data_IF_310442072534
#
_entry.id   IF_310442072534
#
_cell.length_a   1.000
_cell.length_b   1.000
_cell.length_c   1.000
_cell.angle_alpha   90.00
_cell.angle_beta   90.00
_cell.angle_gamma   90.00
#
_symmetry.space_group_name_H-M   'P 1'
#
loop_
_entity.id
_entity.type
_entity.pdbx_description
1 polymer ?
#
# COMPACT_ATOMS: atom_id res chain seq x y z
N UNK A 1 10.44 32.85 7.49
CA UNK A 1 10.89 31.57 7.06
C UNK A 1 10.51 30.79 8.30
N UNK A 2 9.32 29.98 8.12
CA UNK A 2 8.86 29.01 9.58
C UNK A 2 9.33 27.39 9.32
N UNK A 3 10.32 27.41 10.57
CA UNK A 3 10.75 26.28 10.71
C UNK A 3 9.94 24.91 10.50
N UNK A 4 10.36 24.23 10.02
CA UNK A 4 9.96 22.62 9.62
C UNK A 4 9.77 22.41 11.20
N UNK A 5 8.01 21.71 11.60
CA UNK A 5 7.42 21.50 12.25
C UNK A 5 8.19 20.02 12.62
N UNK A 6 8.16 19.77 14.52
CA UNK A 6 8.79 18.46 14.85
C UNK A 6 7.95 17.14 14.32
N UNK A 7 6.51 16.84 13.84
CA UNK A 7 6.06 15.47 12.84
C UNK A 7 6.50 15.39 11.97
N UNK A 8 6.55 16.32 11.14
CA UNK A 8 6.87 15.99 9.40
C UNK A 8 8.46 16.34 9.53
N UNK A 9 9.26 16.64 10.77
CA UNK A 9 10.37 16.24 10.63
C UNK A 9 10.97 14.77 10.86
N UNK A 10 9.99 14.12 11.76
CA UNK A 10 10.11 12.75 12.08
C UNK A 10 9.48 12.18 11.06
N UNK A 11 8.68 12.46 10.17
CA UNK A 11 8.52 11.64 9.31
C UNK A 11 8.72 11.42 8.20
N UNK A 12 9.63 12.70 7.78
CA UNK A 12 11.02 12.57 6.73
C UNK A 12 11.83 11.87 6.86
N UNK A 13 12.63 12.40 8.25
CA UNK A 13 13.30 10.96 8.24
C UNK A 13 13.13 9.46 8.29
N UNK A 14 12.29 9.38 8.88
CA UNK A 14 11.95 7.97 9.00
C UNK A 14 11.47 7.50 7.47
N UNK A 15 10.75 8.11 6.56
CA UNK A 15 10.25 7.89 5.55
C UNK A 15 12.07 7.61 4.38
N UNK A 16 12.77 8.38 5.01
CA UNK A 16 14.01 8.74 4.10
C UNK A 16 14.83 7.23 4.34
N UNK A 17 14.42 7.14 6.17
CA UNK A 17 15.55 5.63 6.20
C UNK A 17 14.73 4.58 5.74
N UNK A 18 13.21 4.25 6.06
CA UNK A 18 13.15 3.02 5.35
C UNK A 18 13.50 3.16 3.69
N UNK A 19 13.39 4.15 2.94
CA UNK A 19 13.96 4.40 1.39
C UNK A 19 15.28 3.81 1.43
N UNK A 20 16.40 3.98 2.27
CA UNK A 20 17.53 4.06 2.41
C UNK A 20 17.30 2.61 1.96
N UNK A 21 16.93 1.65 3.39
CA UNK A 21 16.92 0.77 3.38
C UNK A 21 16.49 -0.08 3.16
N UNK A 22 15.64 -0.31 2.03
CA UNK A 22 15.15 -0.37 0.62
C UNK A 22 16.14 -0.99 -0.22
N UNK A 23 16.91 0.23 -0.98
CA UNK A 23 18.26 0.52 -2.01
C UNK A 23 18.73 -0.44 -1.39
N UNK A 24 19.03 -0.92 -0.18
CA UNK A 24 20.21 -1.73 0.77
C UNK A 24 19.80 -3.50 0.50
N UNK A 25 18.47 -3.21 0.61
CA UNK A 25 18.17 -4.47 0.37
C UNK A 25 17.04 -5.06 0.19
N UNK A 26 16.48 -4.26 -1.06
CA UNK A 26 16.05 -4.67 -2.36
C UNK A 26 14.10 -5.08 -2.00
N UNK A 27 14.20 -6.18 -2.36
CA UNK A 27 12.96 -7.20 -2.46
C UNK A 27 12.43 -7.46 -1.09
N UNK A 28 13.74 -7.75 0.00
CA UNK A 28 12.94 -8.27 0.87
C UNK A 28 13.10 -7.23 2.03
N UNK A 29 12.74 -6.00 1.44
CA UNK A 29 11.97 -4.80 2.41
C UNK A 29 10.73 -4.65 2.24
N UNK A 30 10.32 -4.97 0.87
CA UNK A 30 9.02 -5.34 -0.34
C UNK A 30 8.75 -6.29 0.60
N UNK A 31 8.70 -7.42 0.56
CA UNK A 31 8.81 -8.57 1.15
C UNK A 31 7.88 -8.20 2.36
N UNK A 32 9.04 -8.01 3.13
CA UNK A 32 8.21 -7.55 5.08
C UNK A 32 7.51 -6.46 5.33
N UNK A 33 7.64 -5.27 4.59
CA UNK A 33 7.09 -4.07 4.63
C UNK A 33 6.11 -3.30 4.09
N UNK A 34 5.63 -4.10 3.12
CA UNK A 34 5.03 -3.69 2.35
C UNK A 34 3.53 -4.06 2.29
N UNK A 35 2.03 -3.97 2.23
CA UNK A 35 0.98 -4.15 2.35
C UNK A 35 0.86 -5.37 1.21
N UNK A 36 0.66 -6.32 1.95
CA UNK A 36 0.42 -7.36 0.85
C UNK A 36 -1.31 -7.79 0.96
N UNK A 37 -1.49 -8.39 0.09
CA UNK A 37 -3.24 -9.44 0.47
C UNK A 37 -3.13 -10.17 1.31
N UNK A 38 -4.72 -10.10 2.39
CA UNK A 38 -4.38 -10.79 3.84
C UNK A 38 -4.11 -12.33 3.61
N UNK A 39 -4.84 -13.12 2.74
CA UNK A 39 -4.19 -14.25 2.25
C UNK A 39 -2.95 -14.50 1.62
N UNK A 40 -2.14 -13.55 1.58
CA UNK A 40 -0.78 -14.11 0.89
C UNK A 40 -0.07 -14.64 2.07
N UNK A 41 1.42 -15.45 1.29
CA UNK A 41 1.95 -15.68 2.85
C UNK A 41 3.09 -14.94 2.78
N UNK A 42 3.05 -13.91 2.50
CA UNK A 42 4.11 -12.66 2.95
C UNK A 42 3.54 -11.41 3.83
N UNK A 43 2.15 -11.93 4.23
CA UNK A 43 0.95 -10.95 5.10
C UNK A 43 1.27 -11.08 6.41
N UNK A 44 1.73 -9.66 6.94
CA UNK A 44 1.74 -9.56 8.44
C UNK A 44 0.98 -8.23 8.59
N UNK A 45 0.86 -8.54 10.18
CA UNK A 45 -0.52 -7.16 10.70
C UNK A 45 -0.16 -6.17 10.60
N UNK A 46 1.57 -6.06 10.71
CA UNK A 46 2.08 -4.74 11.06
C UNK A 46 2.72 -4.17 9.63
N UNK A 47 1.76 -4.40 8.35
CA UNK A 47 2.11 -3.90 7.45
C UNK A 47 0.99 -3.22 6.83
N UNK A 48 -0.26 -2.82 7.72
CA UNK A 48 -1.01 -2.07 7.68
C UNK A 48 -0.79 -0.59 8.02
N UNK A 49 0.30 -0.51 9.00
CA UNK A 49 0.73 0.41 9.65
C UNK A 49 2.59 0.51 8.52
N UNK A 50 3.63 -0.61 8.25
CA UNK A 50 4.74 -0.19 7.63
C UNK A 50 4.53 -0.02 6.38
N UNK A 51 3.69 -0.34 5.54
CA UNK A 51 3.23 0.09 4.09
C UNK A 51 3.28 1.58 3.96
N UNK A 52 2.83 2.27 4.42
CA UNK A 52 3.04 3.77 4.82
C UNK A 52 4.45 4.33 5.00
N UNK A 53 5.46 4.24 5.07
CA UNK A 53 6.66 4.26 5.02
C UNK A 53 7.77 3.55 3.56
N UNK A 54 6.84 2.65 2.83
CA UNK A 54 7.49 1.72 1.79
C UNK A 54 7.75 3.01 0.96
N UNK A 55 8.29 2.91 -0.45
CA UNK A 55 8.63 3.65 -1.76
C UNK A 55 8.74 2.90 -2.51
N UNK A 56 8.26 2.71 -3.68
CA UNK A 56 8.36 2.32 -5.34
C UNK A 56 9.64 2.78 -6.11
N UNK A 57 10.09 4.07 -5.83
CA UNK A 57 10.90 4.55 -6.33
C UNK A 57 11.67 6.47 -5.81
N UNK A 58 12.41 6.79 -6.16
CA UNK A 58 12.61 8.01 -6.23
C UNK A 58 12.19 9.28 -6.55
N UNK A 59 11.26 9.25 -7.44
CA UNK A 59 10.23 10.29 -7.69
C UNK A 59 9.12 9.99 -6.98
N UNK A 60 8.39 8.96 -6.48
CA UNK A 60 7.63 8.51 -5.45
C UNK A 60 8.04 9.09 -3.99
N UNK A 61 8.97 8.67 -3.72
CA UNK A 61 9.00 9.48 -2.46
C UNK A 61 9.52 10.87 -2.36
N UNK A 62 10.40 11.37 -3.18
CA UNK A 62 10.52 13.37 -3.54
C UNK A 62 9.20 13.79 -3.54
N UNK A 63 7.98 13.46 -4.14
CA UNK A 63 6.49 13.99 -4.13
C UNK A 63 6.39 13.60 -3.13
N UNK A 64 5.81 12.97 -2.64
CA UNK A 64 5.70 12.17 -1.23
C UNK A 64 6.05 13.34 -0.06
N UNK A 65 7.31 13.21 0.17
CA UNK A 65 7.97 14.06 1.31
C UNK A 65 8.35 15.55 1.31
N UNK A 66 7.53 16.02 -0.44
CA UNK A 66 7.63 17.25 -0.91
C UNK A 66 5.94 17.70 -0.11
N UNK A 67 5.18 17.28 -0.90
CA UNK A 67 3.64 17.09 -0.63
C UNK A 67 3.31 17.18 1.27
N UNK A 68 4.23 16.25 1.95
CA UNK A 68 3.95 16.02 3.06
C UNK A 68 4.90 17.53 3.71
N UNK A 69 5.49 17.91 3.02
CA UNK A 69 6.31 19.21 3.75
C UNK A 69 5.31 20.29 3.65
N UNK A 70 5.19 20.44 2.13
CA UNK A 70 4.56 21.56 2.22
C UNK A 70 3.57 21.92 2.56
N UNK A 71 2.62 20.97 2.79
CA UNK A 71 0.95 21.05 3.06
C UNK A 71 0.92 20.37 4.38
N UNK A 72 1.68 19.36 5.00
CA UNK A 72 1.64 19.14 6.35
C UNK A 72 2.26 19.81 7.41
N UNK A 73 3.31 20.88 6.99
CA UNK A 73 3.19 21.68 7.96
C UNK A 73 2.60 22.91 8.06
N UNK A 74 1.95 23.69 7.23
CA UNK A 74 0.77 24.76 8.03
C UNK A 74 -0.22 24.06 8.78
N UNK A 75 -1.10 22.60 8.44
CA UNK A 75 -1.67 21.94 8.96
C UNK A 75 -1.15 21.01 10.25
N UNK A 76 -0.15 21.13 10.51
CA UNK A 76 0.63 20.83 12.07
C UNK A 76 0.48 21.81 12.99
N UNK A 77 0.92 23.16 12.44
CA UNK A 77 0.86 24.59 13.02
C UNK A 77 -0.41 24.88 13.67
N UNK A 78 -1.26 24.34 12.54
CA UNK A 78 -2.95 24.73 12.95
C UNK A 78 -3.68 24.05 14.07
N UNK A 79 -3.21 22.61 13.87
CA UNK A 79 -4.02 21.62 14.93
C UNK A 79 -2.72 20.67 15.86
N UNK A 80 -1.57 21.28 16.05
CA UNK A 80 -0.79 21.04 16.89
C UNK A 80 -0.54 19.45 16.65
N UNK A 81 0.57 19.36 17.35
CA UNK A 81 1.80 17.63 16.57
C UNK A 81 0.64 16.54 16.71
N UNK A 82 -0.01 16.00 17.94
CA UNK A 82 -0.59 14.99 18.32
C UNK A 82 -2.28 14.63 17.61
N UNK A 83 -2.75 16.12 17.08
CA UNK A 83 -3.79 16.10 16.12
C UNK A 83 -3.75 15.79 14.73
N UNK A 84 -1.90 16.00 14.37
CA UNK A 84 -1.52 16.01 13.15
C UNK A 84 -1.73 14.51 12.94
N UNK A 85 -0.22 14.27 13.65
CA UNK A 85 -0.05 12.43 13.48
C UNK A 85 -1.74 11.40 13.90
N UNK A 86 -2.16 11.52 14.53
CA UNK A 86 -3.42 11.09 14.25
C UNK A 86 -4.04 11.14 13.35
N UNK A 87 -4.43 12.35 12.42
CA UNK A 87 -4.85 12.12 11.24
C UNK A 87 -3.98 11.75 10.22
N UNK A 88 -3.05 11.95 10.15
CA UNK A 88 -1.53 11.18 9.16
C UNK A 88 -1.86 9.94 9.73
N UNK A 89 -1.83 8.90 10.33
CA UNK A 89 -2.33 7.69 10.35
C UNK A 89 -3.27 7.34 10.18
N UNK A 90 -4.52 7.96 10.85
CA UNK A 90 -5.87 7.64 10.34
C UNK A 90 -6.24 7.64 8.69
N UNK A 91 -5.66 8.35 7.97
CA UNK A 91 -5.72 8.69 6.91
C UNK A 91 -5.10 7.55 6.10
N UNK A 92 -3.87 7.54 6.28
CA UNK A 92 -3.17 6.09 5.72
C UNK A 92 -3.19 4.71 6.02
N UNK A 93 -4.30 4.31 7.06
CA UNK A 93 -4.64 3.40 7.77
C UNK A 93 -6.12 2.95 7.30
N UNK A 94 -6.50 4.27 6.93
CA UNK A 94 -8.05 4.25 6.36
C UNK A 94 -7.87 4.09 4.17
N UNK A 95 -6.85 4.15 3.86
CA UNK A 95 -6.69 3.94 2.41
C UNK A 95 -6.13 2.72 2.44
N UNK A 96 -5.28 2.44 3.35
CA UNK A 96 -4.54 0.14 3.47
C UNK A 96 -6.00 -0.30 3.66
N UNK A 97 -7.46 -0.01 4.31
CA UNK A 97 -8.23 -0.44 4.69
C UNK A 97 -8.88 -1.08 3.13
N UNK A 98 -9.51 0.71 2.38
CA UNK A 98 -10.53 0.36 1.34
C UNK A 98 -9.37 -0.29 0.60
N UNK A 99 -8.40 0.06 0.34
CA UNK A 99 -6.99 -0.81 -0.79
C UNK A 99 -7.15 -2.17 -0.60
N UNK A 100 -7.25 -3.03 0.81
CA UNK A 100 -7.10 -3.98 0.80
C UNK A 100 -8.71 -4.52 0.49
N UNK A 101 -9.67 -4.17 1.09
CA UNK A 101 -11.10 -3.93 0.46
C UNK A 101 -11.75 -4.21 -1.16
N UNK A 102 -11.16 -3.43 -1.56
CA UNK A 102 -11.01 -3.59 -3.07
C UNK A 102 -10.06 -4.90 -3.37
N UNK A 103 -8.97 -4.78 -3.24
CA UNK A 103 -8.03 -6.31 -3.61
C UNK A 103 -9.36 -7.52 -3.00
N UNK A 104 -9.40 -7.65 -2.06
CA UNK A 104 -10.63 -8.95 -2.07
C UNK A 104 -11.92 -8.87 -2.49
N UNK A 105 -12.41 -7.43 -3.21
CA UNK A 105 -13.33 -7.71 -4.14
C UNK A 105 -12.67 -8.23 -5.62
N UNK A 106 -11.72 -7.86 -6.00
CA UNK A 106 -10.87 -8.17 -7.35
C UNK A 106 -10.72 -9.95 -7.04
N UNK A 107 -10.03 -10.29 -5.71
CA UNK A 107 -9.33 -11.72 -5.83
C UNK A 107 -10.73 -12.64 -5.53
N UNK A 108 -11.60 -12.50 -5.14
CA UNK A 108 -12.91 -13.33 -4.97
C UNK A 108 -13.97 -13.07 -6.23
N UNK A 109 -13.73 -12.52 -7.15
CA UNK A 109 -14.20 -12.24 -8.64
C UNK A 109 -13.53 -13.41 -9.53
N UNK A 110 -12.04 -13.54 -9.13
CA UNK A 110 -11.10 -13.65 -10.39
C UNK A 110 -11.32 -16.06 -9.40
N UNK A 111 -11.13 -15.64 -8.05
CA UNK A 111 -11.01 -17.21 -7.41
C UNK A 111 -12.23 -18.01 -7.85
N UNK A 112 -13.54 -16.87 -7.48
CA UNK A 112 -14.77 -18.15 -8.24
C UNK A 112 -15.07 -18.07 -9.72
N UNK A 113 -14.44 -17.72 -10.37
CA UNK A 113 -14.47 -17.18 -11.88
C UNK A 113 -13.88 -19.03 -12.90
N UNK A 114 -12.81 -19.07 -11.53
CA UNK A 114 -11.67 -19.93 -11.92
C UNK A 114 -12.76 -21.61 -11.06
N UNK A 115 -13.32 -21.01 -10.23
CA UNK A 115 -13.66 -22.73 -9.78
C UNK A 115 -14.94 -22.72 -10.49
N UNK A 116 -15.64 -22.41 -10.82
CA UNK A 116 -16.72 -22.43 -12.06
C UNK A 116 -16.06 -23.23 -13.21
N UNK A 117 -14.84 -23.48 -13.59
CA UNK A 117 -14.39 -24.40 -14.20
C UNK A 117 -14.13 -25.93 -13.39
N UNK A 118 -14.24 -25.85 -12.39
CA UNK A 118 -14.30 -27.42 -11.90
C UNK A 118 -12.80 -27.37 -11.16
N UNK A 119 -11.91 -26.54 -10.63
CA UNK A 119 -10.60 -26.54 -10.38
C UNK A 119 -10.85 -26.26 -8.73
N UNK A 120 -10.11 -26.50 -7.81
CA UNK A 120 -10.61 -26.48 -6.63
C UNK A 120 -9.60 -25.29 -5.79
N UNK A 121 -10.20 -24.00 -4.69
CA UNK A 121 -9.81 -23.28 -4.79
C UNK A 121 -8.02 -23.47 -3.98
N UNK A 122 -7.69 -24.82 -3.19
CA UNK A 122 -6.89 -25.14 -2.89
C UNK A 122 -5.21 -24.94 -4.04
N UNK A 123 -5.99 -26.22 -5.39
CA UNK A 123 -5.10 -25.39 -6.07
C UNK A 123 -4.84 -24.21 -6.96
N UNK A 124 -5.87 -23.58 -6.99
CA UNK A 124 -5.61 -22.04 -7.25
C UNK A 124 -4.77 -21.15 -6.66
N UNK A 125 -4.94 -21.46 -4.79
CA UNK A 125 -4.11 -20.66 -4.31
C UNK A 125 -2.37 -21.35 -4.43
N UNK A 126 -2.32 -22.81 -4.39
CA UNK A 126 -1.15 -23.63 -4.76
C UNK A 126 -0.52 -22.98 -5.82
N UNK A 127 -1.07 -23.06 -6.87
CA UNK A 127 -0.58 -21.89 -8.01
C UNK A 127 -0.12 -20.83 -7.87
N UNK A 128 -0.88 -20.30 -7.30
CA UNK A 128 -0.51 -18.51 -7.30
C UNK A 128 0.62 -18.06 -6.16
N UNK A 129 0.11 -19.18 -5.32
CA UNK A 129 1.94 -18.63 -4.00
C UNK A 129 3.12 -19.00 -4.58
N UNK A 130 2.67 -19.62 -5.13
CA UNK A 130 4.11 -20.73 -6.28
C UNK A 130 4.71 -19.32 -7.21
N UNK A 131 4.03 -18.17 -7.63
CA UNK A 131 4.38 -17.25 -8.36
C UNK A 131 3.83 -17.77 -10.07
N UNK A 132 2.94 -19.08 -10.09
CA UNK A 132 2.39 -19.48 -11.41
C UNK A 132 1.35 -19.00 -11.45
N UNK A 133 0.61 -19.00 -12.61
CA UNK A 133 -0.07 -18.79 -12.89
C UNK A 133 -0.59 -19.89 -14.24
N UNK A 134 -2.07 -20.31 -14.50
CA UNK A 134 -2.68 -20.93 -15.85
C UNK A 134 -2.75 -19.79 -17.10
N UNK A 135 -2.21 -20.20 -18.20
CA UNK A 135 -2.68 -19.20 -19.39
C UNK A 135 -4.09 -19.44 -19.60
N UNK A 136 -4.55 -21.15 -19.11
CA UNK A 136 -5.77 -21.10 -19.79
C UNK A 136 -7.36 -20.34 -19.31
N UNK A 137 -6.57 -20.22 -17.45
CA UNK A 137 -7.61 -19.11 -16.66
C UNK A 137 -8.07 -18.21 -17.66
N UNK A 138 -7.33 -16.94 -18.97
CA UNK A 138 -8.35 -16.54 -19.45
C UNK A 138 -9.43 -16.77 -20.89
N UNK A 139 -9.41 -18.28 -20.83
CA UNK A 139 -10.48 -19.04 -21.42
C UNK A 139 -11.88 -19.05 -20.24
N UNK A 140 -11.77 -18.97 -19.02
CA UNK A 140 -12.75 -19.29 -18.06
C UNK A 140 -13.16 -17.56 -17.80
N UNK A 141 -12.08 -16.54 -17.88
CA UNK A 141 -13.09 -15.71 -17.34
C UNK A 141 -12.05 -14.05 -18.16
N UNK A 142 -12.99 -13.03 -18.18
CA UNK A 142 -12.32 -11.79 -19.45
C UNK A 142 -10.84 -11.60 -19.01
N UNK A 143 -10.00 -11.04 -19.25
CA UNK A 143 -8.83 -10.85 -19.21
C UNK A 143 -8.90 -9.85 -17.85
N UNK A 144 -9.75 -9.10 -17.80
CA UNK A 144 -9.88 -7.84 -16.79
C UNK A 144 -9.49 -8.33 -15.46
N UNK A 145 -10.76 -9.64 -15.18
CA UNK A 145 -11.21 -10.21 -14.20
C UNK A 145 -9.47 -11.20 -13.65
N UNK A 146 -8.86 -11.77 -14.35
CA UNK A 146 -7.82 -12.28 -14.46
C UNK A 146 -6.41 -11.70 -13.90
N UNK A 147 -6.37 -10.45 -14.47
CA UNK A 147 -5.07 -9.80 -14.64
C UNK A 147 -5.60 -8.77 -12.65
N UNK A 148 -6.88 -8.43 -12.74
CA UNK A 148 -7.25 -7.63 -11.68
C UNK A 148 -6.81 -9.00 -10.32
N UNK A 149 -7.23 -10.18 -10.47
CA UNK A 149 -7.19 -11.37 -9.55
C UNK A 149 -5.52 -11.60 -9.36
N UNK A 150 -5.12 -11.59 -10.10
CA UNK A 150 -3.38 -12.07 -9.91
C UNK A 150 -2.50 -10.59 -9.47
N UNK A 151 -3.01 -9.50 -9.93
CA UNK A 151 -2.49 -8.20 -8.93
C UNK A 151 -2.95 -7.84 -7.71
N UNK A 152 -4.07 -8.23 -7.56
CA UNK A 152 -4.82 -8.20 -6.44
C UNK A 152 -3.72 -9.11 -5.06
N UNK A 153 -3.38 -9.90 -5.29
CA UNK A 153 -3.10 -10.59 -4.87
C UNK A 153 -1.09 -10.91 -4.73
N UNK A 154 -0.62 -10.70 -5.91
CA UNK A 154 0.69 -10.70 -6.55
C UNK A 154 1.08 -8.84 -6.32
N UNK A 155 0.76 -7.90 -6.37
CA UNK A 155 0.78 -6.47 -5.99
C UNK A 155 0.80 -5.42 -4.92
N UNK A 156 2.13 -6.22 -3.71
CA UNK A 156 1.61 -5.41 -2.54
C UNK A 156 1.50 -3.83 -2.97
N UNK A 157 1.25 -3.28 -1.54
CA UNK A 157 0.76 -2.06 -1.87
C UNK A 157 2.45 -1.21 -1.03
N UNK A 158 2.36 0.15 -1.78
CA UNK A 158 3.40 0.84 -0.98
C UNK A 158 3.50 2.33 -0.88
N UNK A 159 3.33 3.06 -0.34
CA UNK A 159 4.02 4.71 -0.20
C UNK A 159 2.49 5.17 0.74
N UNK A 160 3.41 6.87 1.41
CA UNK A 160 2.75 7.43 2.15
C UNK A 160 1.45 8.06 1.92
N UNK A 161 0.67 7.65 0.39
CA UNK A 161 0.10 8.28 -0.93
C UNK A 161 -1.23 8.11 -0.11
N UNK A 162 -1.67 7.71 0.84
CA UNK A 162 -3.14 7.72 1.26
C UNK A 162 -3.10 8.87 2.34
N UNK A 163 -1.73 9.08 3.00
CA UNK A 163 -1.68 9.88 4.35
C UNK A 163 -1.87 11.05 3.70
N UNK A 164 -0.98 11.63 2.79
CA UNK A 164 -0.90 12.65 1.85
C UNK A 164 -1.92 13.12 1.02
N UNK A 165 -2.84 11.96 0.33
CA UNK A 165 -4.04 12.75 0.00
C UNK A 165 -5.15 12.87 1.10
N UNK A 166 -5.24 12.42 2.52
CA UNK A 166 -5.61 12.90 3.36
C UNK A 166 -5.37 14.48 4.00
N UNK A 167 -3.87 14.76 3.86
CA UNK A 167 -3.55 16.07 3.93
C UNK A 167 -3.93 16.92 3.22
N UNK A 168 -4.08 16.91 2.04
CA UNK A 168 -3.72 17.54 0.62
C UNK A 168 -5.42 18.34 0.45
N UNK A 169 -6.67 16.95 1.21
CA UNK A 169 -7.66 16.79 0.99
C UNK A 169 -7.92 18.00 2.40
N UNK A 170 -7.35 17.76 3.66
CA UNK A 170 -7.64 18.32 4.45
C UNK A 170 -6.71 20.45 4.71
N UNK A 171 -5.97 20.29 3.66
CA UNK A 171 -5.27 21.87 3.53
C UNK A 171 -6.63 22.62 2.46
N UNK A 172 -6.95 21.78 1.53
CA UNK A 172 -8.17 22.54 0.90
C UNK A 172 -9.53 22.63 1.02
N UNK A 173 -9.68 22.55 2.52
CA UNK A 173 -11.10 23.15 3.67
C UNK A 173 -10.98 23.82 4.16
#
# INVERSE_FOLDING_TARGET
MGRLTDAIKHLLIVNVLFFVATNLYADQMYEWFSLWFPENENFGFWQMLSHMFMHGGFMHILFNMYALWAFGTPLERMWGRNKFLFFYFSAGIGAALIHSGVNYYYFNQGIEAIMNSGISESQILEIISGGQYSPDWYNYAPRSVIDNFLSAYNTPAVGASGAIYGILVAFGM
#
